data_IF_499500285954
#
_entry.id   IF_499500285954
#
_cell.length_a   1.000
_cell.length_b   1.000
_cell.length_c   1.000
_cell.angle_alpha   90.00
_cell.angle_beta   90.00
_cell.angle_gamma   90.00
#
_symmetry.space_group_name_H-M   'P 1'
#
loop_
_entity.id
_entity.type
_entity.pdbx_description
1 polymer ?
#
# COMPACT_ATOMS: atom_id res chain seq x y z
N UNK A 1 37.92 -1.97 23.73
CA UNK A 1 36.97 -0.91 22.96
C UNK A 1 37.44 -0.08 21.36
N UNK A 2 36.70 -0.70 21.08
CA UNK A 2 36.60 -0.76 19.41
C UNK A 2 35.71 0.67 19.05
N UNK A 3 36.01 1.46 18.60
CA UNK A 3 34.94 2.26 17.53
C UNK A 3 35.01 2.25 16.29
N UNK A 4 33.75 1.72 15.67
CA UNK A 4 33.41 1.50 14.31
C UNK A 4 32.53 2.81 13.96
N UNK A 5 32.88 3.93 12.93
CA UNK A 5 32.47 4.07 11.94
C UNK A 5 31.35 4.65 11.39
N UNK A 6 30.42 5.21 11.64
CA UNK A 6 29.03 4.89 10.85
C UNK A 6 29.70 5.47 9.35
N UNK A 7 29.31 4.98 8.28
CA UNK A 7 29.45 5.44 6.66
C UNK A 7 28.26 5.74 6.20
N UNK A 8 27.74 6.66 6.22
CA UNK A 8 26.23 7.39 5.21
C UNK A 8 26.07 6.57 4.19
N UNK A 9 24.89 6.29 4.01
CA UNK A 9 23.75 6.47 2.91
C UNK A 9 22.92 6.72 2.82
N UNK A 10 22.08 7.86 3.77
CA UNK A 10 21.07 8.66 3.93
C UNK A 10 20.35 9.71 3.12
N UNK A 11 21.70 9.93 2.28
CA UNK A 11 21.62 11.70 1.65
C UNK A 11 21.02 11.60 0.23
N UNK A 12 20.60 10.21 -0.16
CA UNK A 12 19.12 10.06 -1.36
C UNK A 12 18.19 9.84 -1.19
N UNK A 13 17.48 9.06 -0.05
CA UNK A 13 16.45 8.64 0.56
C UNK A 13 15.75 10.09 1.09
N UNK A 14 16.72 11.18 1.58
CA UNK A 14 16.31 12.18 2.39
C UNK A 14 15.57 12.71 1.75
N UNK A 15 16.68 13.34 0.51
CA UNK A 15 15.95 14.30 -1.35
C UNK A 15 14.78 13.56 -1.78
N UNK A 16 14.43 12.27 -1.50
CA UNK A 16 13.31 11.97 -2.23
C UNK A 16 11.84 12.38 -1.22
N UNK A 17 12.24 12.41 0.17
CA UNK A 17 11.51 12.54 1.06
C UNK A 17 11.26 14.32 1.28
N UNK A 18 12.15 15.17 1.24
CA UNK A 18 12.13 16.89 1.26
C UNK A 18 11.62 17.27 -0.47
N UNK A 19 11.51 16.74 -1.13
CA UNK A 19 11.17 17.56 -2.84
C UNK A 19 9.63 17.38 -2.76
N UNK A 20 8.96 16.29 -1.79
CA UNK A 20 7.85 16.16 -1.87
C UNK A 20 6.87 17.29 -1.40
N UNK A 21 7.71 18.58 -0.73
CA UNK A 21 6.93 19.47 0.16
C UNK A 21 7.33 21.21 -0.76
N UNK A 22 7.91 21.16 -1.96
CA UNK A 22 8.21 22.69 -2.54
C UNK A 22 7.63 22.62 -4.18
N UNK A 23 6.22 23.14 -4.28
CA UNK A 23 6.22 24.01 -5.61
C UNK A 23 5.70 25.06 -4.92
N UNK A 24 6.29 26.28 -5.81
CA UNK A 24 6.07 27.35 -5.78
C UNK A 24 4.78 28.23 -6.16
N UNK A 25 3.85 29.35 -5.03
CA UNK A 25 3.09 29.99 -5.81
C UNK A 25 3.04 30.48 -6.54
N UNK A 26 2.38 29.94 -8.03
CA UNK A 26 1.37 31.53 -8.96
C UNK A 26 0.70 30.87 -9.65
N UNK A 27 -0.26 31.69 -9.67
CA UNK A 27 -1.74 31.40 -10.83
C UNK A 27 -1.81 31.20 -12.06
N UNK A 28 -1.78 30.13 -13.30
CA UNK A 28 -2.25 30.15 -14.14
C UNK A 28 -3.77 29.54 -14.45
N UNK A 29 -4.39 30.35 -15.49
CA UNK A 29 -5.78 29.85 -15.74
C UNK A 29 -5.86 29.08 -16.60
N UNK A 30 -6.33 27.65 -16.64
CA UNK A 30 -7.18 26.82 -17.77
C UNK A 30 -5.81 26.31 -18.50
N UNK A 31 -6.11 24.83 -18.05
CA UNK A 31 -7.11 24.02 -18.91
C UNK A 31 -6.65 22.92 -18.87
N UNK A 32 -7.47 21.52 -18.66
CA UNK A 32 -7.81 19.69 -19.09
C UNK A 32 -7.23 19.35 -17.57
N UNK A 33 -7.53 18.50 -16.89
CA UNK A 33 -6.44 17.47 -15.89
C UNK A 33 -7.39 17.00 -15.29
N UNK A 34 -8.25 15.98 -16.02
CA UNK A 34 -7.92 14.53 -14.82
C UNK A 34 -7.51 14.31 -14.09
N UNK A 35 -7.15 13.64 -12.81
CA UNK A 35 -6.23 13.04 -11.70
C UNK A 35 -6.60 12.87 -10.66
N UNK A 36 -7.34 11.26 -10.58
CA UNK A 36 -6.90 10.25 -9.49
C UNK A 36 -6.33 10.72 -8.24
N UNK A 37 -6.82 9.96 -6.95
CA UNK A 37 -6.18 9.18 -5.86
C UNK A 37 -7.08 8.58 -4.73
N UNK A 38 -7.20 7.85 -4.27
CA UNK A 38 -7.25 6.44 -4.04
C UNK A 38 -7.00 6.04 -2.41
N UNK A 39 -8.34 5.62 -2.14
CA UNK A 39 -8.36 4.75 -0.72
C UNK A 39 -9.42 4.25 -0.29
N UNK A 40 -10.84 4.76 -1.23
CA UNK A 40 -11.88 4.52 -1.31
C UNK A 40 -12.95 3.86 -2.48
N UNK A 41 -12.20 4.19 -4.03
CA UNK A 41 -12.55 4.67 -4.90
C UNK A 41 -13.61 5.78 -4.85
N UNK A 42 -13.84 6.65 -3.87
CA UNK A 42 -14.50 7.68 -3.66
C UNK A 42 -13.47 8.42 -4.94
N UNK A 43 -13.77 8.92 -6.20
CA UNK A 43 -13.09 10.40 -6.76
C UNK A 43 -13.60 11.50 -6.44
N UNK A 44 -13.39 12.41 -7.08
CA UNK A 44 -13.29 13.89 -6.40
C UNK A 44 -14.52 14.74 -6.24
N UNK A 45 -15.05 15.44 -5.01
CA UNK A 45 -15.94 16.20 -5.69
C UNK A 45 -15.06 17.82 -5.80
N UNK A 46 -15.03 18.60 -6.63
CA UNK A 46 -14.34 19.72 -6.96
C UNK A 46 -15.46 20.43 -5.66
N UNK A 47 -15.17 21.19 -5.00
CA UNK A 47 -16.09 22.42 -4.39
C UNK A 47 -15.09 23.40 -4.12
N UNK A 48 -15.54 24.28 -5.08
CA UNK A 48 -15.28 26.42 -4.75
C UNK A 48 -15.83 26.74 -3.51
N UNK A 49 -15.91 26.50 -2.39
CA UNK A 49 -15.76 27.48 -1.57
C UNK A 49 -14.62 28.05 -0.98
N UNK A 50 -14.97 29.98 -0.93
CA UNK A 50 -14.16 31.16 -1.11
C UNK A 50 -12.58 30.33 -0.37
N UNK A 51 -12.29 30.64 -2.08
CA UNK A 51 -10.67 30.62 -1.54
C UNK A 51 -9.38 29.76 -0.78
N UNK A 52 -10.20 28.37 -0.54
CA UNK A 52 -9.80 26.80 -0.49
C UNK A 52 -10.27 25.22 -1.36
N UNK A 53 -9.00 25.59 -2.46
CA UNK A 53 -9.78 24.33 -3.18
C UNK A 53 -8.80 22.98 -1.94
N UNK A 54 -9.99 22.12 -1.76
CA UNK A 54 -9.63 20.72 -1.05
C UNK A 54 -9.67 20.08 -2.06
N UNK A 55 -7.95 19.50 -2.20
CA UNK A 55 -7.66 18.51 -2.43
C UNK A 55 -8.43 17.26 -2.35
N UNK A 56 -9.32 16.58 -3.22
CA UNK A 56 -9.41 14.87 -2.90
C UNK A 56 -10.65 14.82 -2.40
N UNK A 57 -11.75 15.28 -2.45
CA UNK A 57 -12.62 14.46 -1.42
C UNK A 57 -12.46 14.27 -0.04
N UNK A 58 -11.25 14.65 0.50
CA UNK A 58 -10.55 14.43 1.87
C UNK A 58 -11.40 14.46 2.92
N UNK A 59 -12.41 15.75 2.85
CA UNK A 59 -13.24 16.21 4.07
C UNK A 59 -14.65 16.28 3.10
N UNK A 60 -15.10 15.57 2.19
CA UNK A 60 -16.31 15.37 2.31
C UNK A 60 -16.79 14.75 3.14
N UNK A 61 -18.23 14.79 3.53
CA UNK A 61 -19.13 13.86 4.42
C UNK A 61 -18.98 12.62 4.15
N UNK A 62 -18.62 11.45 5.02
CA UNK A 62 -18.61 9.80 5.13
C UNK A 62 -20.02 9.67 3.95
N UNK A 63 -19.85 8.84 3.39
CA UNK A 63 -20.39 7.98 2.55
C UNK A 63 -21.11 6.65 3.41
N UNK A 64 -22.04 6.59 3.63
CA UNK A 64 -22.72 5.27 4.64
C UNK A 64 -23.72 4.70 3.33
N UNK A 65 -24.67 5.42 2.86
CA UNK A 65 -25.91 4.08 2.35
C UNK A 65 -25.89 5.14 0.75
N UNK A 66 -27.03 4.16 0.05
CA UNK A 66 -26.83 4.71 -1.68
C UNK A 66 -28.66 5.79 -1.06
N UNK A 67 -29.09 5.68 0.04
CA UNK A 67 -30.67 5.98 0.34
C UNK A 67 -30.85 7.11 -0.18
N UNK A 68 -30.16 8.11 -0.40
CA UNK A 68 -30.41 9.75 0.40
C UNK A 68 -29.30 10.26 -0.78
N UNK A 69 -29.31 11.76 -0.95
CA UNK A 69 -28.30 12.54 -1.74
C UNK A 69 -27.06 13.31 -0.70
N UNK A 70 -27.37 12.88 0.71
CA UNK A 70 -26.73 13.03 1.44
C UNK A 70 -25.74 11.59 1.77
N UNK A 71 -25.75 10.12 1.14
CA UNK A 71 -24.84 9.58 1.22
C UNK A 71 -25.12 8.98 2.66
N UNK A 72 -26.20 8.82 3.41
CA UNK A 72 -26.74 8.41 4.84
C UNK A 72 -26.11 9.45 6.11
N UNK A 73 -25.31 10.48 5.06
CA UNK A 73 -24.39 11.33 6.42
C UNK A 73 -25.41 12.58 7.04
N UNK A 74 -26.63 13.12 6.97
CA UNK A 74 -27.75 13.85 7.18
C UNK A 74 -28.80 13.16 7.20
N UNK A 75 -30.10 13.74 7.04
CA UNK A 75 -30.83 13.68 7.29
C UNK A 75 -31.49 14.25 5.55
N UNK A 76 -32.70 14.30 4.89
CA UNK A 76 -33.13 14.75 3.90
C UNK A 76 -33.52 16.21 3.46
N UNK A 77 -32.79 16.53 5.13
CA UNK A 77 -33.42 17.95 4.94
C UNK A 77 -32.53 18.50 5.54
N UNK A 78 -31.67 18.42 5.57
CA UNK A 78 -30.64 19.11 5.93
C UNK A 78 -29.10 19.00 4.97
N UNK A 79 -28.76 20.40 4.36
CA UNK A 79 -27.42 20.01 3.30
C UNK A 79 -25.95 19.61 4.52
N UNK A 80 -25.27 19.21 3.71
CA UNK A 80 -23.74 18.95 4.47
C UNK A 80 -23.01 20.11 4.10
N UNK A 81 -22.18 20.10 5.58
CA UNK A 81 -20.84 21.47 4.85
C UNK A 81 -20.27 21.49 3.74
N UNK A 82 -20.53 20.11 2.96
CA UNK A 82 -19.79 20.23 1.78
C UNK A 82 -20.46 18.90 0.73
N UNK A 83 -20.47 19.39 -0.72
CA UNK A 83 -21.12 18.24 -1.21
C UNK A 83 -20.12 17.14 -1.00
N UNK A 84 -21.05 16.18 -1.26
CA UNK A 84 -21.18 14.47 -1.28
C UNK A 84 -20.10 14.29 -2.44
N UNK A 85 -19.44 13.35 -2.76
CA UNK A 85 -19.48 12.50 -4.14
C UNK A 85 -20.49 12.25 -5.07
N UNK A 86 -20.85 12.17 -5.96
CA UNK A 86 -21.65 11.52 -6.63
C UNK A 86 -21.46 10.23 -6.85
N UNK A 87 -20.56 9.65 -6.50
CA UNK A 87 -20.49 8.06 -6.51
C UNK A 87 -20.77 7.55 -5.59
N UNK A 88 -21.12 8.18 -4.44
CA UNK A 88 -21.97 7.53 -3.23
C UNK A 88 -23.22 6.72 -3.01
N UNK A 89 -24.09 6.34 -4.46
CA UNK A 89 -24.45 5.60 -4.80
C UNK A 89 -23.97 4.05 -5.23
N UNK A 90 -22.74 3.85 -5.63
CA UNK A 90 -21.66 2.88 -5.82
C UNK A 90 -20.85 2.55 -4.84
N UNK A 91 -20.05 3.58 -4.27
CA UNK A 91 -19.27 3.89 -2.93
C UNK A 91 -19.09 4.02 -1.77
N UNK A 92 -19.69 3.26 -0.72
CA UNK A 92 -20.28 3.25 0.23
C UNK A 92 -20.43 2.73 1.28
N UNK A 93 -20.44 2.49 2.79
CA UNK A 93 -19.82 1.84 3.42
C UNK A 93 -21.27 0.27 3.21
N UNK A 94 -22.53 0.59 2.86
CA UNK A 94 -23.20 -0.52 2.80
C UNK A 94 -23.03 -1.48 1.74
N UNK A 95 -22.50 -1.02 0.65
CA UNK A 95 -22.40 -1.58 -0.54
C UNK A 95 -20.73 -1.75 -1.09
N UNK A 96 -19.95 -1.25 0.16
CA UNK A 96 -18.40 -1.75 -0.14
C UNK A 96 -18.16 -3.10 1.44
N UNK A 97 -18.66 -3.46 2.13
CA UNK A 97 -18.76 -4.60 2.77
C UNK A 97 -17.53 -6.05 2.53
N UNK A 98 -17.42 -5.97 1.51
CA UNK A 98 -16.34 -6.94 1.02
C UNK A 98 -15.18 -6.34 1.19
N UNK A 99 -14.79 -4.96 0.73
CA UNK A 99 -13.12 -3.97 0.20
C UNK A 99 -13.18 -3.70 2.31
N UNK A 100 -14.42 -3.85 2.94
CA UNK A 100 -13.92 -3.42 4.30
C UNK A 100 -13.93 -4.68 5.07
N UNK A 101 -14.30 -5.64 4.86
CA UNK A 101 -13.95 -7.14 5.54
C UNK A 101 -12.39 -7.18 5.37
N UNK A 102 -12.06 -7.41 3.72
CA UNK A 102 -10.65 -7.25 3.63
C UNK A 102 -9.57 -6.25 4.33
N UNK A 103 -9.87 -5.40 4.63
CA UNK A 103 -9.58 -4.01 5.49
C UNK A 103 -9.38 -5.28 7.44
N UNK A 104 -10.66 -5.50 7.01
CA UNK A 104 -10.79 -6.26 8.59
C UNK A 104 -9.49 -7.21 8.99
N UNK A 105 -9.12 -8.02 7.77
CA UNK A 105 -8.01 -9.07 7.76
C UNK A 105 -6.84 -8.45 7.60
N UNK A 106 -6.79 -7.63 7.09
CA UNK A 106 -5.13 -6.76 7.18
C UNK A 106 -4.92 -6.59 8.50
N UNK A 107 -5.91 -5.54 9.60
CA UNK A 107 -6.02 -5.11 10.87
C UNK A 107 -5.53 -6.62 11.89
N UNK A 108 -6.70 -7.31 11.78
CA UNK A 108 -6.39 -8.61 12.56
C UNK A 108 -5.13 -9.33 11.97
N UNK A 109 -4.17 -9.08 10.19
CA UNK A 109 -3.26 -9.79 10.54
C UNK A 109 -2.41 -8.79 10.77
N UNK A 110 -2.16 -7.78 10.94
CA UNK A 110 -1.21 -6.69 12.05
C UNK A 110 -0.89 -6.75 13.53
N UNK A 111 -2.03 -7.08 14.01
CA UNK A 111 -2.25 -7.44 15.60
C UNK A 111 -2.07 -8.46 15.72
N UNK A 112 -2.32 -9.44 14.94
CA UNK A 112 -1.91 -10.86 15.44
C UNK A 112 -0.89 -11.28 14.96
N UNK A 113 -0.53 -11.48 14.06
CA UNK A 113 0.41 -11.72 13.08
C UNK A 113 2.06 -11.04 12.81
N UNK A 114 1.86 -10.08 12.64
CA UNK A 114 2.95 -8.86 11.88
C UNK A 114 3.33 -8.17 13.21
N UNK A 115 2.67 -8.27 14.65
CA UNK A 115 3.61 -7.86 16.06
C UNK A 115 4.54 -8.67 16.15
N UNK A 116 4.80 -9.62 15.88
CA UNK A 116 5.72 -11.06 15.77
C UNK A 116 7.08 -10.62 15.36
N UNK A 117 6.96 -9.70 14.28
CA UNK A 117 8.09 -10.02 13.25
C UNK A 117 8.45 -8.11 13.49
N UNK A 118 10.11 -8.13 13.89
CA UNK A 118 10.73 -6.79 14.04
C UNK A 118 10.65 -5.77 12.87
N UNK A 119 9.95 -4.51 13.04
CA UNK A 119 9.99 -3.33 11.85
C UNK A 119 11.37 -2.90 12.28
N UNK A 120 12.24 -3.00 12.97
CA UNK A 120 13.95 -2.37 12.97
C UNK A 120 14.84 -3.31 12.18
N UNK A 121 14.16 -4.55 12.14
CA UNK A 121 14.59 -5.53 11.31
C UNK A 121 13.96 -5.96 9.48
N UNK A 122 13.68 -4.40 9.54
CA UNK A 122 13.51 -4.30 7.92
C UNK A 122 14.13 -4.65 6.81
N UNK A 123 13.84 -5.20 5.73
CA UNK A 123 15.01 -5.00 4.96
C UNK A 123 13.82 -4.88 3.48
N UNK A 124 14.36 -3.79 2.88
CA UNK A 124 13.77 -3.62 1.71
C UNK A 124 14.67 -3.41 0.57
N UNK A 125 14.35 -3.96 -0.59
CA UNK A 125 14.94 -4.55 -1.35
C UNK A 125 13.75 -4.16 -2.61
N UNK A 126 14.42 -3.31 -3.62
CA UNK A 126 13.66 -2.60 -5.23
C UNK A 126 14.24 -3.90 -5.97
N UNK A 127 13.41 -5.03 -6.35
CA UNK A 127 14.11 -6.21 -7.14
C UNK A 127 14.47 -5.53 -8.80
N UNK A 128 12.85 -4.35 -8.82
CA UNK A 128 13.30 -3.70 -10.42
C UNK A 128 12.41 -2.37 -10.25
N UNK A 129 12.65 -1.27 -10.57
CA UNK A 129 11.85 -0.43 -10.71
C UNK A 129 10.43 -0.19 -10.40
N UNK A 130 9.83 -1.20 -10.71
CA UNK A 130 8.12 -1.54 -10.96
C UNK A 130 7.81 -2.14 -9.46
N UNK A 131 8.76 -3.34 -8.63
CA UNK A 131 8.40 -4.10 -7.47
C UNK A 131 8.87 -3.88 -7.09
N UNK A 132 8.21 -3.47 -5.22
CA UNK A 132 9.09 -3.64 -4.12
C UNK A 132 8.90 -4.46 -3.56
N UNK A 133 10.18 -5.37 -2.40
CA UNK A 133 9.48 -5.96 -1.53
C UNK A 133 10.18 -5.96 -0.12
N UNK A 134 9.51 -5.52 0.94
CA UNK A 134 10.00 -5.63 2.20
C UNK A 134 9.85 -7.24 2.80
N UNK A 135 10.87 -6.87 3.67
CA UNK A 135 11.16 -8.36 4.04
C UNK A 135 11.59 -8.02 5.77
N UNK A 136 10.65 -8.80 6.73
CA UNK A 136 10.86 -8.12 7.98
C UNK A 136 11.01 -9.63 9.15
N UNK A 137 12.16 -9.93 9.92
CA UNK A 137 12.28 -11.02 10.85
C UNK A 137 11.88 -11.07 11.83
N UNK A 138 11.13 -12.38 12.04
CA UNK A 138 10.71 -12.64 13.44
C UNK A 138 11.21 -12.45 14.47
N UNK A 139 10.92 -11.89 15.91
CA UNK A 139 11.69 -11.36 16.85
C UNK A 139 12.16 -12.54 17.77
N UNK A 140 11.74 -13.92 17.67
CA UNK A 140 12.04 -15.12 18.23
C UNK A 140 12.58 -16.12 17.68
N UNK A 141 12.35 -15.81 16.07
CA UNK A 141 12.92 -17.33 15.15
C UNK A 141 13.53 -16.92 14.10
N UNK A 142 14.81 -16.51 14.35
CA UNK A 142 15.60 -15.88 13.53
C UNK A 142 15.43 -16.51 11.87
N UNK A 143 15.30 -17.50 11.65
CA UNK A 143 15.04 -18.44 10.26
C UNK A 143 13.57 -17.92 10.04
N UNK A 144 12.57 -17.32 10.66
CA UNK A 144 11.13 -16.59 9.81
C UNK A 144 11.23 -15.35 9.34
N UNK A 145 10.37 -15.18 8.13
CA UNK A 145 10.70 -14.40 7.68
C UNK A 145 8.69 -13.82 7.37
N UNK A 146 8.81 -12.82 6.79
CA UNK A 146 7.18 -12.29 6.20
C UNK A 146 7.86 -11.20 5.44
N UNK A 147 7.52 -11.47 4.13
CA UNK A 147 7.79 -10.89 3.05
C UNK A 147 6.29 -10.21 2.14
N UNK A 148 6.24 -8.63 2.39
CA UNK A 148 5.51 -8.09 1.23
C UNK A 148 6.01 -8.08 -0.04
N UNK A 149 5.16 -8.45 -1.12
CA UNK A 149 5.47 -8.27 -2.58
C UNK A 149 4.69 -7.02 -3.42
N UNK A 150 4.96 -6.34 -4.18
CA UNK A 150 3.77 -5.34 -4.70
C UNK A 150 4.44 -4.93 -6.18
N UNK A 151 3.48 -4.66 -6.83
CA UNK A 151 3.68 -3.82 -8.05
C UNK A 151 3.36 -2.82 -8.19
N UNK A 152 4.06 -2.12 -8.31
CA UNK A 152 3.61 -0.20 -8.61
C UNK A 152 3.97 -0.44 -10.17
N UNK A 153 4.42 -1.00 -10.95
CA UNK A 153 4.06 -0.50 -12.62
C UNK A 153 3.41 -1.17 -13.16
N UNK A 154 3.13 -0.81 -14.45
CA UNK A 154 1.99 -1.07 -15.20
C UNK A 154 2.18 -2.20 -16.21
N UNK A 155 2.97 -2.94 -16.16
CA UNK A 155 3.14 -4.60 -16.56
C UNK A 155 2.79 -5.73 -15.93
N UNK A 156 2.86 -6.77 -16.33
CA UNK A 156 2.83 -7.78 -15.06
C UNK A 156 4.20 -8.37 -15.32
N UNK A 157 4.74 -8.76 -13.76
CA UNK A 157 6.15 -9.31 -13.63
C UNK A 157 5.87 -10.41 -13.24
N UNK A 158 7.01 -11.61 -13.80
CA UNK A 158 7.54 -12.38 -13.55
C UNK A 158 8.83 -12.58 -12.66
N UNK A 159 8.72 -13.22 -11.54
CA UNK A 159 10.24 -13.21 -10.82
C UNK A 159 10.23 -14.33 -9.67
N UNK A 160 11.65 -14.66 -9.02
CA UNK A 160 11.69 -15.48 -8.57
C UNK A 160 12.17 -15.65 -6.97
N UNK A 161 11.80 -16.14 -5.86
CA UNK A 161 11.78 -16.31 -4.45
C UNK A 161 13.37 -16.52 -4.14
N UNK A 162 14.49 -16.31 -3.44
CA UNK A 162 15.97 -16.35 -3.37
C UNK A 162 15.56 -18.10 -2.72
N UNK A 163 16.89 -18.34 -3.14
CA UNK A 163 17.00 -19.64 -2.93
C UNK A 163 17.23 -20.02 -1.42
N UNK A 164 17.61 -18.94 -1.02
CA UNK A 164 17.53 -18.93 0.81
C UNK A 164 16.28 -19.48 1.05
N UNK A 165 15.24 -19.29 0.76
CA UNK A 165 13.62 -19.28 1.54
C UNK A 165 13.50 -21.23 1.05
N UNK A 166 12.78 -21.03 1.86
CA UNK A 166 12.26 -22.95 2.25
C UNK A 166 11.07 -22.94 1.45
N UNK A 167 9.67 -22.92 2.73
CA UNK A 167 8.80 -23.07 2.34
C UNK A 167 8.35 -21.37 2.43
N UNK A 168 7.78 -21.25 1.25
CA UNK A 168 6.35 -20.19 1.22
C UNK A 168 5.14 -20.22 1.75
N UNK A 169 4.31 -19.66 2.50
CA UNK A 169 3.19 -19.89 2.41
C UNK A 169 2.31 -18.39 2.36
N UNK A 170 2.23 -17.84 1.06
CA UNK A 170 1.07 -16.56 1.08
C UNK A 170 -0.17 -16.37 1.88
N UNK A 171 -0.34 -15.84 2.97
CA UNK A 171 -1.14 -15.54 4.09
C UNK A 171 -2.00 -14.52 2.94
N UNK A 172 -2.23 -12.91 2.19
CA UNK A 172 -2.71 -12.53 1.83
C UNK A 172 -2.37 -11.65 0.52
N UNK A 173 -3.64 -11.46 0.19
CA UNK A 173 -3.44 -10.57 -1.41
C UNK A 173 -4.59 -9.61 -2.05
N UNK A 174 -4.41 -8.96 -2.64
CA UNK A 174 -5.00 -8.00 -3.16
C UNK A 174 -5.69 -8.07 -4.67
N UNK A 175 -4.56 -9.01 -5.51
CA UNK A 175 -5.66 -9.17 -6.20
C UNK A 175 -4.38 -10.67 -6.07
N UNK A 176 -5.23 -11.71 -6.70
CA UNK A 176 -4.68 -12.97 -6.42
C UNK A 176 -3.51 -13.52 -7.14
N UNK A 177 -2.60 -14.13 -6.71
CA UNK A 177 -1.32 -14.42 -7.49
C UNK A 177 -1.53 -15.36 -8.61
N UNK A 178 -1.04 -14.79 -10.25
CA UNK A 178 -2.11 -15.78 -11.05
C UNK A 178 -1.46 -16.60 -11.13
N UNK A 179 -0.61 -17.57 -10.55
CA UNK A 179 -0.17 -19.21 -9.86
C UNK A 179 0.62 -19.32 -9.06
N UNK A 180 0.09 -20.64 -8.24
CA UNK A 180 1.11 -21.54 -7.57
C UNK A 180 0.89 -22.73 -8.26
N UNK A 181 1.76 -22.65 -9.22
CA UNK A 181 2.60 -24.04 -9.48
C UNK A 181 3.15 -25.03 -8.30
N UNK A 182 2.95 -25.90 -7.92
CA UNK A 182 3.39 -27.24 -6.94
C UNK A 182 5.23 -27.23 -7.51
N UNK A 183 5.85 -26.53 -7.97
CA UNK A 183 7.34 -26.97 -7.87
C UNK A 183 7.96 -25.72 -8.50
N UNK A 184 7.68 -24.61 -8.53
CA UNK A 184 8.19 -23.51 -9.05
C UNK A 184 8.75 -22.42 -7.69
N UNK A 185 9.52 -21.98 -7.68
CA UNK A 185 10.00 -20.95 -6.92
C UNK A 185 9.63 -19.45 -6.88
N UNK A 186 8.50 -19.51 -7.95
CA UNK A 186 8.22 -18.14 -8.46
C UNK A 186 7.05 -16.98 -7.85
N UNK A 187 6.45 -15.97 -8.36
CA UNK A 187 5.12 -15.63 -8.85
C UNK A 187 5.25 -14.71 -9.46
N UNK A 188 4.01 -14.35 -10.03
CA UNK A 188 3.45 -13.25 -10.91
C UNK A 188 2.82 -12.05 -10.01
N UNK A 189 2.96 -10.89 -10.58
CA UNK A 189 2.25 -9.84 -10.19
C UNK A 189 2.02 -8.98 -11.26
N UNK A 190 0.31 -8.95 -11.25
CA UNK A 190 0.07 -7.75 -11.75
C UNK A 190 -0.22 -6.81 -11.12
N UNK A 191 -0.39 -5.53 -12.73
CA UNK A 191 -0.30 -4.17 -12.11
C UNK A 191 -1.06 -4.11 -10.62
N UNK A 192 -0.37 -3.23 -9.84
CA UNK A 192 -1.42 -3.00 -8.76
C UNK A 192 -1.51 -4.16 -7.75
N UNK A 193 -1.02 -5.66 -7.87
CA UNK A 193 -0.93 -6.90 -7.19
C UNK A 193 0.25 -6.66 -6.07
N UNK A 194 -0.33 -6.98 -5.17
CA UNK A 194 0.43 -7.59 -4.09
C UNK A 194 0.26 -8.61 -2.91
N UNK A 195 1.13 -9.23 -2.55
CA UNK A 195 0.65 -10.27 -1.67
C UNK A 195 1.51 -10.03 -0.71
N UNK A 196 1.39 -10.74 0.80
CA UNK A 196 2.03 -10.89 1.55
C UNK A 196 2.42 -12.43 2.15
N UNK A 197 3.66 -12.72 2.46
CA UNK A 197 3.95 -14.50 2.63
C UNK A 197 4.72 -14.48 3.84
N UNK A 198 4.62 -15.80 4.42
CA UNK A 198 5.47 -16.23 5.58
C UNK A 198 6.38 -17.05 5.09
N UNK A 199 7.45 -16.83 5.41
CA UNK A 199 8.96 -17.81 4.16
C UNK A 199 9.75 -18.41 5.73
N UNK A 200 10.03 -19.36 5.76
CA UNK A 200 11.31 -20.09 6.59
C UNK A 200 12.52 -20.16 5.74
N UNK A 201 13.39 -19.74 6.05
CA UNK A 201 14.70 -19.76 5.49
C UNK A 201 15.15 -21.33 5.56
N UNK A 202 16.04 -21.56 4.00
CA UNK A 202 16.37 -23.08 4.61
C UNK A 202 17.89 -23.16 5.57
N UNK A 203 18.64 -21.76 5.62
CA UNK A 203 19.64 -21.71 6.47
C UNK A 203 19.93 -20.01 7.18
N UNK A 204 20.39 -20.31 7.85
CA UNK A 204 20.73 -18.25 8.46
C UNK A 204 22.12 -18.70 9.25
N UNK A 205 23.00 -17.36 9.03
CA UNK A 205 22.21 -16.52 8.33
C UNK A 205 21.86 -16.69 7.24
N UNK A 206 21.30 -16.34 6.23
CA UNK A 206 21.31 -15.99 4.72
C UNK A 206 22.74 -15.70 3.99
N UNK A 207 23.21 -16.63 3.09
CA UNK A 207 24.40 -16.27 2.77
C UNK A 207 23.79 -14.75 1.78
N UNK A 208 25.20 -13.84 2.31
CA UNK A 208 24.69 -12.58 1.95
C UNK A 208 24.93 -13.07 0.48
N UNK A 209 23.36 -11.75 -0.32
CA UNK A 209 23.37 -11.97 -2.06
C UNK A 209 25.10 -11.17 -2.10
N UNK A 210 26.25 -11.94 -2.80
CA UNK A 210 27.04 -11.32 -3.54
C UNK A 210 26.75 -10.92 -4.42
N UNK A 211 26.35 -9.57 -4.27
CA UNK A 211 26.44 -8.42 -5.84
C UNK A 211 27.12 -8.79 -6.57
N UNK A 212 27.26 -9.63 -7.45
CA UNK A 212 28.14 -9.75 -8.76
C UNK A 212 27.46 -8.56 -9.85
#
# INVERSE_FOLDING_TARGET
MIVFERKQSNSEISKIIHDVHRTPSTPHYLENGDNYCRNLGARYSKVTMRYTVYRGGQLTPMQWTADNSSGGFTDNLTNPWLPINPEHYTTNVQNQKNRLREFGRILSFRKNTLKNYRARDERVDVLDPNIIILERTHHRHKSKRIILAANFGNVSEEKEFPEAYGNVKVVMTTAGPTRTRVRSRGFTLSPGAAFVAEVTLLYYPSPAILND
#
